data_IF_194148739960
#
_entry.id   IF_194148739960
#
_cell.length_a   1.000
_cell.length_b   1.000
_cell.length_c   1.000
_cell.angle_alpha   90.00
_cell.angle_beta   90.00
_cell.angle_gamma   90.00
#
_symmetry.space_group_name_H-M   'P 1'
#
loop_
_entity.id
_entity.type
_entity.pdbx_description
1 polymer ?
#
# COMPACT_ATOMS: atom_id res chain seq x y z
N UNK A 1 -7.81 -17.33 0.86
CA UNK A 1 -7.97 -17.48 -0.74
C UNK A 1 -9.01 -18.88 -0.80
N UNK A 2 -9.32 -19.05 -1.66
CA UNK A 2 -10.33 -20.02 -2.56
C UNK A 2 -9.44 -20.83 -3.61
N UNK A 3 -8.73 -21.83 -3.64
CA UNK A 3 -7.72 -22.78 -4.32
C UNK A 3 -8.75 -23.51 -5.56
N UNK A 4 -10.18 -23.93 -5.37
CA UNK A 4 -10.68 -24.38 -5.96
C UNK A 4 -11.26 -23.68 -7.30
N UNK A 5 -11.29 -23.02 -6.69
CA UNK A 5 -12.20 -21.32 -7.78
C UNK A 5 -10.82 -20.82 -8.96
N UNK A 6 -10.04 -20.28 -8.58
CA UNK A 6 -8.58 -20.21 -9.15
C UNK A 6 -8.02 -21.24 -9.52
N UNK A 7 -8.48 -22.93 -9.77
CA UNK A 7 -7.97 -23.85 -10.76
C UNK A 7 -9.14 -23.71 -12.16
N UNK A 8 -10.07 -23.11 -11.98
CA UNK A 8 -11.09 -23.38 -12.92
C UNK A 8 -10.27 -22.56 -13.94
N UNK A 9 -9.78 -22.06 -14.47
CA UNK A 9 -8.66 -21.31 -15.77
C UNK A 9 -7.72 -20.97 -15.23
N UNK A 10 -6.65 -21.72 -16.06
CA UNK A 10 -5.46 -21.27 -16.61
C UNK A 10 -5.17 -20.94 -18.08
N UNK A 11 -4.37 -19.46 -17.97
CA UNK A 11 -4.57 -19.05 -19.59
C UNK A 11 -2.82 -19.01 -19.11
N UNK A 12 -2.41 -18.94 -20.72
CA UNK A 12 -0.91 -18.79 -20.95
C UNK A 12 -0.41 -17.25 -20.46
N UNK A 13 0.60 -16.76 -20.23
CA UNK A 13 1.02 -15.41 -19.93
C UNK A 13 1.59 -15.02 -21.65
N UNK A 14 0.91 -13.77 -21.74
CA UNK A 14 1.36 -12.82 -23.16
C UNK A 14 2.40 -12.69 -22.74
N UNK A 15 3.20 -12.66 -23.81
CA UNK A 15 4.37 -11.84 -23.96
C UNK A 15 5.03 -12.24 -22.63
N UNK A 16 5.60 -13.58 -22.64
CA UNK A 16 6.00 -13.89 -21.08
C UNK A 16 7.53 -13.47 -20.96
N UNK A 17 8.23 -12.80 -21.78
CA UNK A 17 9.53 -12.28 -21.91
C UNK A 17 9.58 -10.93 -21.34
N UNK A 18 8.33 -10.39 -21.66
CA UNK A 18 8.16 -8.65 -21.22
C UNK A 18 8.55 -8.51 -19.82
N UNK A 19 9.28 -7.45 -19.56
CA UNK A 19 10.09 -7.27 -18.00
C UNK A 19 8.66 -6.50 -17.60
N UNK A 20 8.33 -6.95 -16.05
CA UNK A 20 7.07 -6.19 -15.82
C UNK A 20 7.56 -5.57 -14.14
N UNK A 21 6.47 -4.77 -13.62
CA UNK A 21 6.88 -4.59 -12.39
C UNK A 21 5.61 -4.51 -11.55
N UNK A 22 5.59 -5.40 -11.15
CA UNK A 22 3.82 -4.80 -10.72
C UNK A 22 3.62 -3.80 -9.71
N UNK A 23 3.30 -2.65 -10.01
CA UNK A 23 3.22 -1.63 -9.28
C UNK A 23 1.96 -1.33 -8.10
N UNK A 24 0.85 -2.58 -7.86
CA UNK A 24 0.59 -2.68 -6.79
C UNK A 24 -0.77 -4.00 -6.55
N UNK A 25 0.50 -4.86 -5.42
CA UNK A 25 0.12 -5.68 -4.33
C UNK A 25 -0.08 -5.62 -3.41
N UNK A 26 -1.25 -6.28 -2.53
CA UNK A 26 -1.10 -6.29 -0.81
C UNK A 26 -0.72 -7.48 -0.68
N UNK A 27 -0.43 -7.35 0.73
CA UNK A 27 0.08 -8.44 2.11
C UNK A 27 -0.41 -8.08 3.36
N UNK A 28 -1.19 -9.53 3.17
CA UNK A 28 -2.07 -9.55 4.67
C UNK A 28 -2.30 -10.54 5.34
N UNK A 29 -2.09 -10.09 6.71
CA UNK A 29 -2.54 -11.84 7.67
C UNK A 29 -3.85 -12.31 7.71
N UNK A 30 -4.15 -12.90 8.66
CA UNK A 30 -5.14 -14.30 8.67
C UNK A 30 -6.19 -13.67 8.83
N UNK A 31 -7.05 -12.24 9.25
CA UNK A 31 -7.88 -11.47 9.35
C UNK A 31 -8.81 -11.07 8.33
N UNK A 32 -7.77 -11.39 7.40
CA UNK A 32 -8.86 -10.98 5.82
C UNK A 32 -8.87 -12.29 4.83
N UNK A 33 -8.42 -13.42 5.63
CA UNK A 33 -7.92 -14.59 4.41
C UNK A 33 -5.96 -14.41 3.47
N UNK A 34 -5.46 -15.07 4.41
CA UNK A 34 -4.10 -14.92 4.76
C UNK A 34 -3.22 -14.66 3.31
N UNK A 35 -2.41 -14.02 2.38
CA UNK A 35 -2.15 -13.72 1.41
C UNK A 35 -0.41 -12.74 1.54
N UNK A 36 0.60 -13.83 1.78
CA UNK A 36 1.96 -13.57 2.14
C UNK A 36 2.59 -13.39 1.28
N UNK A 37 4.19 -13.52 1.40
CA UNK A 37 4.95 -13.35 0.57
C UNK A 37 5.32 -14.68 -0.36
N UNK A 38 4.87 -15.66 0.16
CA UNK A 38 4.91 -17.22 -0.43
C UNK A 38 3.64 -17.36 -1.36
N UNK A 39 2.44 -16.71 -1.36
CA UNK A 39 1.29 -16.49 -2.02
C UNK A 39 1.46 -15.80 -3.00
N UNK A 40 2.04 -14.52 -2.93
CA UNK A 40 2.82 -13.66 -4.04
C UNK A 40 3.75 -14.84 -4.72
N UNK A 41 4.86 -14.86 -4.22
CA UNK A 41 5.59 -15.33 -5.24
C UNK A 41 5.28 -16.91 -5.80
N UNK A 42 4.13 -17.55 -5.36
CA UNK A 42 3.27 -18.32 -6.22
C UNK A 42 2.48 -17.52 -7.46
N UNK A 43 1.88 -16.22 -7.44
CA UNK A 43 1.39 -16.12 -8.38
C UNK A 43 2.34 -15.52 -9.60
N UNK A 44 3.25 -14.77 -8.69
CA UNK A 44 4.54 -14.25 -9.62
C UNK A 44 4.97 -15.08 -10.19
N UNK A 45 4.93 -16.56 -10.14
CA UNK A 45 5.27 -17.30 -10.82
C UNK A 45 4.72 -17.98 -12.18
N UNK A 46 3.12 -17.36 -12.56
CA UNK A 46 2.40 -17.89 -13.22
C UNK A 46 2.55 -17.70 -14.65
N UNK A 47 3.82 -17.07 -15.19
CA UNK A 47 4.46 -17.47 -16.47
C UNK A 47 4.42 -15.58 -16.81
N UNK A 48 4.50 -14.78 -16.34
CA UNK A 48 5.12 -13.37 -16.66
C UNK A 48 6.29 -13.28 -16.17
N UNK A 49 6.79 -12.10 -16.56
CA UNK A 49 8.08 -11.50 -16.12
C UNK A 49 8.27 -10.63 -15.07
N UNK A 50 7.76 -11.18 -14.37
CA UNK A 50 7.48 -10.16 -12.98
C UNK A 50 8.97 -10.01 -12.39
N UNK A 51 9.49 -8.54 -12.66
CA UNK A 51 11.11 -8.53 -12.03
C UNK A 51 11.02 -7.93 -10.69
N UNK A 52 9.94 -6.92 -10.02
CA UNK A 52 9.43 -6.23 -8.96
C UNK A 52 8.22 -5.91 -8.87
N UNK A 53 7.89 -5.54 -7.32
CA UNK A 53 6.63 -4.95 -7.44
C UNK A 53 7.03 -3.99 -6.34
N UNK A 54 5.46 -2.95 -5.88
CA UNK A 54 5.50 -2.22 -5.04
C UNK A 54 4.05 -2.72 -3.77
N UNK A 55 4.54 -2.73 -2.71
CA UNK A 55 3.30 -3.18 -1.65
C UNK A 55 2.66 -1.67 -1.52
N UNK A 56 1.81 -1.74 -1.27
CA UNK A 56 0.28 -0.68 -0.86
C UNK A 56 0.09 -1.03 0.39
N UNK A 57 -0.44 -0.39 1.20
CA UNK A 57 -0.88 -0.16 2.29
C UNK A 57 -2.34 -0.90 2.18
N UNK A 58 -2.61 -1.96 3.30
CA UNK A 58 -3.59 -2.77 3.73
C UNK A 58 -4.46 -2.70 5.36
N UNK A 59 -3.68 -2.12 6.07
CA UNK A 59 -4.00 -2.20 7.56
C UNK A 59 -4.18 -3.33 7.76
N UNK A 60 -2.73 -4.20 7.57
CA UNK A 60 -2.44 -5.39 8.53
C UNK A 60 -1.16 -5.20 9.68
N UNK A 61 -0.59 -5.23 10.10
CA UNK A 61 0.64 -5.98 10.78
C UNK A 61 0.93 -4.23 11.55
N UNK A 62 -0.40 -3.54 12.14
CA UNK A 62 0.39 -2.25 12.26
C UNK A 62 0.49 -2.58 14.13
N UNK A 63 1.59 -1.66 14.67
CA UNK A 63 1.60 -1.96 16.02
C UNK A 63 0.78 -1.72 17.09
N UNK A 64 1.00 -2.25 17.89
CA UNK A 64 -0.10 -1.98 19.41
C UNK A 64 -0.03 -0.88 20.29
N UNK A 65 -0.63 -0.13 21.21
CA UNK A 65 -0.38 0.47 22.18
C UNK A 65 0.23 1.84 21.61
N UNK A 66 0.84 2.52 22.54
CA UNK A 66 1.74 4.17 22.52
C UNK A 66 0.55 4.89 21.79
N UNK A 67 1.25 5.84 21.36
CA UNK A 67 0.65 6.84 20.09
C UNK A 67 0.25 6.33 18.58
N UNK A 68 -1.00 6.11 18.25
CA UNK A 68 -1.39 5.80 17.37
C UNK A 68 -1.04 6.48 16.34
N UNK A 69 -0.76 7.15 16.23
CA UNK A 69 -0.35 7.77 14.54
C UNK A 69 1.09 6.73 14.22
N UNK A 70 1.51 6.06 15.26
CA UNK A 70 2.85 5.29 14.83
C UNK A 70 2.23 3.81 14.55
N UNK A 71 1.36 3.46 14.44
CA UNK A 71 0.62 1.92 14.87
C UNK A 71 1.15 1.74 13.20
N UNK A 72 0.70 2.50 12.28
CA UNK A 72 0.76 2.13 10.71
C UNK A 72 2.07 1.69 10.44
N UNK A 73 3.88 2.53 11.36
CA UNK A 73 4.54 1.99 11.18
C UNK A 73 5.13 0.64 11.07
N UNK A 74 4.28 -0.20 11.65
CA UNK A 74 4.68 -1.65 11.95
C UNK A 74 4.41 -2.51 10.63
N UNK A 75 3.53 -1.86 9.82
CA UNK A 75 2.85 -2.91 8.52
C UNK A 75 4.19 -2.04 7.43
N UNK A 76 4.64 -1.51 7.36
CA UNK A 76 6.04 -1.02 6.83
C UNK A 76 7.53 -1.97 7.48
N UNK A 77 7.43 -1.48 8.51
CA UNK A 77 8.78 -2.70 8.88
C UNK A 77 8.46 -4.52 8.76
N UNK A 78 7.34 -4.41 8.87
CA UNK A 78 6.97 -6.09 9.01
C UNK A 78 6.87 -6.50 7.01
N UNK A 79 6.69 -5.91 5.90
CA UNK A 79 6.93 -5.48 4.91
C UNK A 79 8.18 -5.10 4.26
N UNK A 80 9.00 -4.35 4.53
CA UNK A 80 10.21 -4.17 4.86
C UNK A 80 11.28 -5.74 4.97
N UNK A 81 10.54 -6.23 6.32
CA UNK A 81 11.67 -7.32 6.50
C UNK A 81 10.92 -8.95 5.58
N UNK A 82 9.99 -9.02 4.94
CA UNK A 82 9.63 -9.86 3.88
C UNK A 82 9.92 -9.54 2.74
N UNK A 83 10.28 -7.97 2.20
CA UNK A 83 11.49 -8.02 1.36
C UNK A 83 12.82 -8.48 1.00
N UNK A 84 13.28 -8.07 2.43
CA UNK A 84 14.62 -8.81 2.90
C UNK A 84 14.57 -10.22 2.35
N UNK A 85 13.68 -11.09 2.91
CA UNK A 85 13.77 -12.11 2.79
C UNK A 85 13.09 -12.84 1.24
N UNK A 86 12.37 -12.14 0.53
CA UNK A 86 12.17 -12.37 -0.93
C UNK A 86 13.82 -12.07 -1.84
N UNK A 87 14.77 -10.85 -1.40
CA UNK A 87 15.99 -11.11 -1.71
C UNK A 87 16.93 -11.90 -1.76
N UNK A 88 16.86 -12.85 -0.94
CA UNK A 88 17.40 -14.32 -1.19
C UNK A 88 16.97 -15.14 -2.19
N UNK A 89 16.12 -15.03 -2.35
CA UNK A 89 14.93 -15.58 -3.22
C UNK A 89 15.76 -15.10 -4.96
N UNK A 90 15.81 -14.18 -4.77
CA UNK A 90 16.48 -13.61 -6.41
C UNK A 90 15.05 -12.57 -6.91
N UNK A 91 14.41 -13.38 -8.18
CA UNK A 91 13.35 -12.73 -8.73
C UNK A 91 11.74 -12.92 -8.38
N UNK A 92 11.09 -12.33 -8.14
CA UNK A 92 11.23 -10.60 -8.36
C UNK A 92 11.70 -10.34 -6.80
N UNK A 93 11.72 -8.98 -7.37
CA UNK A 93 12.35 -8.17 -5.64
C UNK A 93 10.90 -8.09 -5.41
N UNK A 94 10.78 -8.62 -4.31
CA UNK A 94 9.55 -8.32 -3.72
C UNK A 94 9.22 -7.04 -2.98
N UNK A 95 8.22 -6.25 -2.98
CA UNK A 95 8.04 -5.05 -2.49
C UNK A 95 9.58 -4.33 -2.79
N UNK A 96 9.49 -4.00 -4.00
CA UNK A 96 10.78 -2.79 -4.24
C UNK A 96 10.35 -1.51 -3.84
N UNK A 97 9.06 -1.31 -4.09
CA UNK A 97 8.59 -0.06 -3.51
C UNK A 97 7.80 -0.19 -2.05
N UNK A 98 7.26 0.37 -1.23
CA UNK A 98 6.66 0.98 -0.29
C UNK A 98 5.50 1.80 -0.18
N UNK A 99 4.34 1.76 -0.38
CA UNK A 99 3.52 2.96 -0.28
C UNK A 99 2.30 2.51 1.17
N UNK A 100 3.21 2.95 2.09
CA UNK A 100 2.00 2.90 3.61
C UNK A 100 1.55 4.00 3.81
N UNK A 101 0.36 3.82 4.54
CA UNK A 101 -0.52 4.35 5.43
C UNK A 101 0.04 5.90 6.62
N UNK A 102 -0.44 6.69 6.51
CA UNK A 102 -0.37 7.80 7.32
C UNK A 102 -0.99 8.88 7.52
N UNK A 103 -1.76 9.29 8.79
CA UNK A 103 -3.04 9.91 9.10
C UNK A 103 -2.61 11.67 9.03
N UNK A 104 -2.65 11.87 7.62
CA UNK A 104 -2.43 13.04 7.03
C UNK A 104 -3.40 14.02 7.88
N UNK A 105 -4.16 13.72 8.08
CA UNK A 105 -5.08 15.00 8.85
C UNK A 105 -4.80 15.35 10.18
N UNK A 106 -3.66 15.11 10.97
CA UNK A 106 -2.75 15.37 11.82
C UNK A 106 -1.88 16.66 11.40
N UNK A 107 -1.57 16.93 10.28
CA UNK A 107 -1.13 18.13 9.21
C UNK A 107 0.55 17.88 9.96
N UNK A 108 1.15 18.81 9.83
CA UNK A 108 2.65 18.91 10.18
C UNK A 108 2.63 17.79 11.30
N UNK A 109 2.08 17.66 12.39
CA UNK A 109 2.56 16.49 13.32
C UNK A 109 2.57 14.68 12.70
N UNK A 110 2.20 14.47 11.52
CA UNK A 110 2.63 13.71 10.72
C UNK A 110 4.08 13.30 10.32
N UNK A 111 4.66 14.33 10.73
CA UNK A 111 6.16 14.45 10.04
C UNK A 111 6.74 13.37 10.71
N UNK A 112 7.55 13.10 12.13
CA UNK A 112 8.01 11.98 12.76
C UNK A 112 6.96 10.96 12.11
N UNK A 113 6.05 10.49 12.04
CA UNK A 113 5.66 9.18 11.71
C UNK A 113 6.71 8.97 10.19
N UNK A 114 6.07 9.73 9.46
CA UNK A 114 6.59 9.73 7.69
C UNK A 114 8.30 9.38 8.01
N UNK A 115 9.28 10.34 8.92
CA UNK A 115 10.66 9.94 9.08
C UNK A 115 10.62 8.68 9.65
N UNK A 116 9.77 8.10 11.07
CA UNK A 116 10.04 7.14 11.67
C UNK A 116 9.59 5.73 10.19
N UNK A 117 8.60 5.68 8.98
CA UNK A 117 8.60 5.18 8.13
C UNK A 117 9.71 4.71 7.09
N UNK A 118 10.17 6.36 6.71
CA UNK A 118 11.44 6.07 6.11
C UNK A 118 12.54 5.01 6.24
N UNK A 119 12.21 5.56 7.88
CA UNK A 119 13.51 4.49 8.54
C UNK A 119 13.36 2.58 8.45
N UNK A 120 11.73 2.77 9.09
CA UNK A 120 11.55 1.29 9.23
C UNK A 120 11.28 0.41 7.24
N UNK A 121 11.25 1.46 6.37
CA UNK A 121 11.10 0.75 5.02
C UNK A 121 12.87 0.56 4.92
N UNK A 122 13.56 0.49 5.11
CA UNK A 122 15.11 0.23 4.85
C UNK A 122 14.98 0.48 3.20
N UNK A 123 14.90 1.85 2.97
CA UNK A 123 15.07 2.35 1.39
C UNK A 123 14.17 1.88 0.82
N UNK A 124 12.92 1.22 1.15
CA UNK A 124 12.09 0.83 0.24
C UNK A 124 10.91 1.91 -0.17
N UNK A 125 10.71 2.37 1.39
CA UNK A 125 9.88 3.00 1.52
C UNK A 125 9.50 4.72 0.10
N UNK A 126 8.52 4.96 -0.23
CA UNK A 126 8.37 5.65 -1.55
C UNK A 126 7.30 6.73 -1.77
N UNK A 127 6.24 6.25 -0.54
CA UNK A 127 4.82 7.13 -0.40
C UNK A 127 4.16 6.50 0.93
N UNK A 128 3.03 7.67 0.58
CA UNK A 128 1.84 7.28 1.28
C UNK A 128 0.42 7.03 0.45
N UNK A 129 -0.58 6.43 0.78
CA UNK A 129 -1.77 6.39 0.63
C UNK A 129 -2.63 6.81 1.55
N UNK A 130 -3.41 7.44 1.19
CA UNK A 130 -4.48 7.75 2.35
C UNK A 130 -6.27 7.75 1.87
N UNK A 131 -6.93 6.87 1.69
CA UNK A 131 -7.80 6.43 1.23
C UNK A 131 -8.82 7.89 1.58
N UNK A 132 -9.30 8.55 0.31
CA UNK A 132 -10.33 9.56 0.14
C UNK A 132 -11.53 9.13 -0.31
N UNK A 133 -11.68 8.27 -0.87
CA UNK A 133 -13.09 7.47 -1.45
C UNK A 133 -14.26 7.82 -0.43
N UNK A 134 -15.34 8.49 -1.01
CA UNK A 134 -16.55 9.04 -0.18
C UNK A 134 -17.83 9.03 -1.17
N UNK A 135 -18.56 8.60 -0.82
CA UNK A 135 -20.30 9.16 -1.48
C UNK A 135 -21.46 8.84 -0.59
N UNK A 136 -21.89 10.09 -0.93
CA UNK A 136 -23.41 10.51 -0.07
C UNK A 136 -24.01 9.04 -0.13
N UNK A 137 -24.50 7.92 -0.97
CA UNK A 137 -25.17 6.67 -0.87
C UNK A 137 -23.63 5.69 0.06
N UNK A 138 -24.48 5.23 1.22
CA UNK A 138 -23.99 4.38 1.96
C UNK A 138 -23.32 2.96 1.31
N UNK A 139 -24.72 2.82 0.39
CA UNK A 139 -24.47 1.76 -0.53
C UNK A 139 -23.17 1.66 -1.74
N UNK A 140 -23.13 2.83 -1.57
CA UNK A 140 -21.66 3.00 -2.86
C UNK A 140 -20.63 2.81 -2.32
N UNK A 141 -20.40 2.63 -1.16
CA UNK A 141 -18.85 2.35 -0.47
C UNK A 141 -18.62 1.05 -0.75
N UNK A 142 -17.07 1.30 -1.43
CA UNK A 142 -16.11 0.36 -1.72
C UNK A 142 -15.11 -0.15 -1.05
N UNK A 143 -14.62 0.75 0.44
CA UNK A 143 -13.94 0.89 0.72
C UNK A 143 -14.12 0.52 2.43
N UNK A 144 -13.26 -0.01 2.97
CA UNK A 144 -13.21 -0.23 4.11
C UNK A 144 -13.46 0.89 5.30
N UNK A 145 -12.20 1.74 4.63
CA UNK A 145 -12.17 3.48 5.23
C UNK A 145 -13.62 3.84 5.26
N UNK A 146 -14.08 5.30 6.24
CA UNK A 146 -14.58 6.32 6.20
C UNK A 146 -14.22 7.46 6.17
N UNK A 147 -13.57 8.07 5.15
CA UNK A 147 -13.05 9.15 4.90
C UNK A 147 -14.39 10.24 5.21
N UNK A 148 -14.32 11.76 5.68
CA UNK A 148 -15.24 12.57 5.52
C UNK A 148 -15.65 13.25 3.91
N UNK A 149 -16.41 13.50 3.35
CA UNK A 149 -16.57 14.61 2.19
C UNK A 149 -14.92 15.35 1.94
N UNK A 150 -15.04 15.69 0.80
CA UNK A 150 -13.89 16.57 0.63
C UNK A 150 -12.49 16.89 1.61
N UNK A 151 -11.98 15.42 2.00
CA UNK A 151 -11.20 15.31 2.83
C UNK A 151 -9.55 15.95 1.83
N UNK A 152 -8.95 15.62 0.55
CA UNK A 152 -8.38 16.32 0.12
C UNK A 152 -8.32 17.42 0.27
N UNK A 153 -9.41 18.15 0.46
CA UNK A 153 -9.84 20.09 0.37
C UNK A 153 -9.47 20.25 1.71
N UNK A 154 -9.40 19.62 2.85
CA UNK A 154 -9.08 19.67 4.26
C UNK A 154 -7.52 20.60 4.81
N UNK A 155 -8.02 21.61 5.87
CA UNK A 155 -6.38 22.53 5.32
C UNK A 155 -5.46 21.78 6.35
N UNK A 156 -5.60 21.09 6.97
CA UNK A 156 -4.70 19.98 7.98
C UNK A 156 -4.45 18.72 7.05
N UNK A 157 -4.96 18.66 6.41
CA UNK A 157 -4.62 17.35 5.35
C UNK A 157 -3.77 17.62 4.16
N UNK A 158 -4.15 19.09 3.90
CA UNK A 158 -2.76 19.57 2.77
C UNK A 158 -1.86 19.84 3.22
N UNK A 159 -2.04 20.65 4.89
CA UNK A 159 -0.70 20.89 5.44
C UNK A 159 0.47 19.15 5.85
N UNK A 160 -0.76 18.33 6.23
CA UNK A 160 0.04 16.89 6.05
C UNK A 160 0.89 16.48 5.15
N UNK A 161 -0.23 16.27 3.88
CA UNK A 161 0.56 16.47 2.52
C UNK A 161 1.70 17.02 2.06
N UNK A 162 1.45 18.30 2.53
CA UNK A 162 3.13 19.11 2.08
C UNK A 162 4.14 18.46 3.26
N UNK A 163 4.02 17.27 3.99
CA UNK A 163 5.31 17.12 4.27
C UNK A 163 5.91 16.33 3.66
N UNK A 164 5.04 15.37 2.81
CA UNK A 164 5.82 14.30 1.80
C UNK A 164 6.82 14.79 0.87
N UNK A 165 6.58 15.86 0.02
CA UNK A 165 7.57 16.51 -0.75
C UNK A 165 9.16 16.65 0.07
N UNK A 166 9.22 16.94 0.56
CA UNK A 166 10.35 17.67 1.92
C UNK A 166 11.16 16.33 1.82
N UNK A 167 10.38 15.01 1.71
CA UNK A 167 11.11 13.49 2.12
C UNK A 167 11.25 12.84 1.12
N UNK A 168 10.68 13.65 -0.08
CA UNK A 168 10.84 12.70 -1.52
C UNK A 168 9.68 11.97 -1.72
N UNK A 169 8.94 11.51 -1.13
CA UNK A 169 7.60 10.50 -0.80
C UNK A 169 6.70 10.84 -1.82
N UNK A 170 6.02 10.18 -2.41
CA UNK A 170 5.11 10.27 -3.29
C UNK A 170 3.50 10.19 -2.69
N UNK A 171 2.40 10.24 -3.46
CA UNK A 171 1.04 10.33 -2.60
C UNK A 171 0.24 9.44 -3.51
N UNK A 172 -0.33 8.05 -3.27
CA UNK A 172 -1.13 7.59 -3.83
C UNK A 172 -2.80 8.03 -3.45
N UNK A 173 -3.55 8.36 -4.83
CA UNK A 173 -4.56 8.71 -4.31
C UNK A 173 -6.07 7.86 -4.61
N UNK A 174 -6.41 7.02 -3.34
CA UNK A 174 -7.44 6.38 -3.67
C UNK A 174 -8.88 6.83 -3.61
N UNK A 175 -9.31 7.18 -4.11
CA UNK A 175 -11.05 8.10 -4.55
C UNK A 175 -11.29 7.90 -5.61
N UNK A 176 -12.74 8.08 -5.60
CA UNK A 176 -14.19 7.73 -6.41
C UNK A 176 -13.80 9.10 -7.24
N UNK A 177 -13.83 8.60 -8.78
CA UNK A 177 -13.76 9.57 -10.19
C UNK A 177 -14.58 11.04 -10.17
N UNK A 178 -15.84 10.88 -9.56
CA UNK A 178 -16.36 12.48 -8.94
C UNK A 178 -15.98 13.30 -7.94
N UNK A 179 -14.92 12.82 -7.35
CA UNK A 179 -13.66 13.67 -6.34
C UNK A 179 -12.59 14.34 -7.03
N UNK A 180 -12.49 13.51 -8.62
CA UNK A 180 -11.42 13.98 -9.06
C UNK A 180 -10.76 15.85 -9.26
N UNK A 181 -11.77 16.91 -9.04
CA UNK A 181 -11.63 18.08 -9.22
C UNK A 181 -10.83 18.64 -7.23
N UNK A 182 -10.90 17.72 -6.63
CA UNK A 182 -10.18 17.62 -5.19
C UNK A 182 -8.22 17.70 -5.56
N UNK A 183 -8.13 17.06 -6.55
CA UNK A 183 -6.75 16.18 -6.60
C UNK A 183 -5.69 17.44 -7.08
N UNK A 184 -5.71 18.70 -6.80
CA UNK A 184 -5.61 20.16 -7.66
C UNK A 184 -4.25 20.31 -6.67
#
# INVERSE_FOLDING_TARGET
>A
MRPDWLAIHQETALEPDMPIIDAHHHLWGEARGRYLLEDFLADAGGGHDIRASVFIECDSFYRHGGNPLFHPVGEVEHVAAMAEQAAALGIPRVADGIVGFAELTAGAAVRPVLETMVEAGRGRFRGVRHIAAWHPDPAARGSMATPPPMLLLDPSFRRGFAQLAPLGLSFDAWMYHTQLAELR
#
